data_IF_909818961269
#
_entry.id   IF_909818961269
#
_cell.length_a   1.000
_cell.length_b   1.000
_cell.length_c   1.000
_cell.angle_alpha   90.00
_cell.angle_beta   90.00
_cell.angle_gamma   90.00
#
_symmetry.space_group_name_H-M   'P 1'
#
loop_
_entity.id
_entity.type
_entity.pdbx_description
1 polymer ?
#
# COMPACT_ATOMS: atom_id res chain seq x y z
N UNK A 1 -4.83 28.14 0.25
CA UNK A 1 -3.53 28.17 0.18
C UNK A 1 -2.70 27.20 0.55
N UNK A 2 -1.41 26.62 0.23
CA UNK A 2 -0.64 25.65 -0.22
C UNK A 2 0.42 26.07 0.93
N UNK A 3 1.71 25.29 0.76
CA UNK A 3 2.71 25.30 1.25
C UNK A 3 3.80 24.56 1.04
N UNK A 4 5.31 24.65 0.46
CA UNK A 4 5.62 23.50 0.14
C UNK A 4 6.98 23.26 1.08
N UNK A 5 6.81 22.44 1.98
CA UNK A 5 7.59 22.00 2.64
C UNK A 5 8.91 21.00 2.91
N UNK A 6 10.11 20.76 3.67
CA UNK A 6 10.56 20.16 3.76
C UNK A 6 10.67 19.21 4.52
N UNK A 7 11.02 17.75 4.60
CA UNK A 7 11.04 17.21 5.61
C UNK A 7 11.53 15.74 5.10
N UNK A 8 12.39 14.72 6.10
CA UNK A 8 12.83 13.70 5.33
C UNK A 8 14.08 13.82 4.12
N UNK A 9 14.54 14.73 3.75
CA UNK A 9 15.34 14.90 2.34
C UNK A 9 14.65 15.77 1.42
N UNK A 10 13.16 15.30 1.67
CA UNK A 10 12.20 15.39 0.22
C UNK A 10 11.24 16.44 0.33
N UNK A 11 10.95 17.54 -0.70
CA UNK A 11 10.17 18.43 -0.58
C UNK A 11 8.25 17.85 -0.98
N UNK A 12 7.52 18.60 0.28
CA UNK A 12 5.93 17.96 -0.36
C UNK A 12 5.49 19.53 -0.84
N UNK A 13 4.19 19.23 -1.63
CA UNK A 13 3.19 20.01 -1.77
C UNK A 13 2.42 19.50 -0.51
N UNK A 14 1.81 20.79 -0.06
CA UNK A 14 0.86 20.40 1.48
C UNK A 14 -0.46 21.51 0.74
N UNK A 15 -1.42 21.31 1.40
CA UNK A 15 -2.30 22.42 1.64
C UNK A 15 -3.05 21.89 2.90
N UNK A 16 -3.84 22.08 3.79
CA UNK A 16 -4.93 22.41 4.82
C UNK A 16 -6.09 21.01 4.65
N UNK A 17 -5.80 20.40 5.21
CA UNK A 17 -6.60 19.07 5.21
C UNK A 17 -6.20 17.86 4.28
N UNK A 18 -4.61 17.94 3.83
CA UNK A 18 -4.11 16.69 3.36
C UNK A 18 -3.65 15.66 3.89
N UNK A 19 -3.25 14.69 3.83
CA UNK A 19 -2.87 13.45 4.16
C UNK A 19 -1.46 13.15 3.62
N UNK A 20 -0.43 13.42 4.27
CA UNK A 20 0.68 12.96 3.22
C UNK A 20 1.69 11.80 4.05
N UNK A 21 2.37 11.32 3.29
CA UNK A 21 2.97 10.44 3.70
C UNK A 21 5.04 10.59 3.91
N UNK A 22 5.71 10.55 4.78
CA UNK A 22 7.12 10.98 5.16
C UNK A 22 7.76 9.94 5.49
N UNK A 23 9.04 9.76 6.00
CA UNK A 23 10.06 9.12 6.20
C UNK A 23 9.66 9.46 7.70
N UNK A 24 10.18 8.10 8.26
CA UNK A 24 10.07 8.00 9.69
C UNK A 24 10.13 9.42 10.87
N UNK A 25 9.23 9.58 11.92
CA UNK A 25 9.44 10.80 12.37
C UNK A 25 9.64 10.28 14.03
N UNK A 26 10.39 10.55 14.73
CA UNK A 26 10.13 10.13 16.29
C UNK A 26 9.20 10.80 17.08
N UNK A 27 7.44 11.04 16.67
CA UNK A 27 7.02 11.64 17.29
C UNK A 27 5.57 10.46 17.91
N UNK A 28 4.89 10.70 19.26
CA UNK A 28 4.13 9.79 19.26
C UNK A 28 2.57 9.65 18.47
N UNK A 29 2.12 8.60 18.59
CA UNK A 29 0.66 8.54 17.50
C UNK A 29 0.19 9.77 18.05
N UNK A 30 -0.71 10.75 17.16
CA UNK A 30 -1.93 11.47 17.60
C UNK A 30 -0.94 13.00 17.54
N UNK A 31 -0.04 12.75 18.15
CA UNK A 31 0.37 14.07 18.42
C UNK A 31 0.52 15.14 17.37
N UNK A 32 0.58 16.48 18.00
CA UNK A 32 0.52 17.63 17.11
C UNK A 32 1.69 18.50 17.11
N UNK A 33 2.45 18.62 16.08
CA UNK A 33 3.89 19.52 15.77
C UNK A 33 3.85 20.13 14.42
N UNK A 34 4.55 21.03 14.80
CA UNK A 34 5.01 22.23 13.81
C UNK A 34 5.97 22.02 13.00
N UNK A 35 6.08 21.67 11.56
CA UNK A 35 7.49 22.13 10.94
C UNK A 35 7.23 23.32 10.20
N UNK A 36 9.15 23.82 10.92
CA UNK A 36 9.03 24.96 10.48
C UNK A 36 10.19 25.33 8.93
N UNK A 37 10.37 23.99 8.90
CA UNK A 37 10.86 24.10 7.27
C UNK A 37 10.11 24.20 6.27
N UNK A 38 9.46 25.10 5.81
CA UNK A 38 8.88 25.66 4.89
C UNK A 38 9.76 26.72 3.91
N UNK A 39 9.78 25.89 2.77
CA UNK A 39 10.12 26.73 1.62
C UNK A 39 9.49 27.82 0.60
N UNK A 40 8.40 27.65 0.62
CA UNK A 40 6.98 28.52 0.13
C UNK A 40 6.07 28.36 0.23
N UNK A 41 5.25 29.76 0.54
CA UNK A 41 3.59 29.49 0.51
C UNK A 41 3.05 29.89 -0.57
N UNK A 42 2.06 29.54 -1.04
CA UNK A 42 1.36 29.71 -1.91
C UNK A 42 -0.35 30.07 -1.99
N UNK A 43 -0.24 30.97 -3.11
CA UNK A 43 -1.91 31.55 -3.18
C UNK A 43 -2.14 32.53 -3.77
N UNK A 44 -2.76 33.89 -3.37
CA UNK A 44 -3.22 34.79 -4.46
C UNK A 44 -2.04 35.25 -4.86
N UNK A 45 -1.11 35.69 -3.51
CA UNK A 45 0.29 36.24 -3.67
C UNK A 45 1.27 35.40 -3.19
N UNK A 46 1.88 34.04 -4.13
CA UNK A 46 3.06 33.74 -3.58
C UNK A 46 4.09 33.65 -2.99
N UNK A 47 4.81 33.51 -1.68
CA UNK A 47 5.88 33.94 -1.14
C UNK A 47 7.05 32.42 -1.18
N UNK A 48 8.36 33.35 -1.68
CA UNK A 48 9.36 32.20 -1.66
C UNK A 48 10.33 32.85 -0.91
N UNK A 49 10.72 31.49 -0.14
CA UNK A 49 12.04 31.56 0.58
C UNK A 49 13.38 31.57 0.43
N UNK A 50 14.27 32.38 1.08
CA UNK A 50 15.80 32.46 1.20
C UNK A 50 16.49 31.97 2.05
N UNK A 51 17.00 30.92 2.45
CA UNK A 51 15.60 29.39 1.98
C UNK A 51 14.46 29.13 2.59
N UNK A 52 14.40 29.85 3.65
CA UNK A 52 12.86 29.01 4.10
C UNK A 52 11.94 30.68 4.62
N UNK A 53 10.78 30.30 3.95
CA UNK A 53 9.87 31.56 4.53
C UNK A 53 9.68 31.95 5.90
N UNK A 54 9.98 33.25 6.38
CA UNK A 54 10.16 33.83 7.92
C UNK A 54 8.99 33.55 8.08
N UNK A 55 8.73 33.17 9.80
CA UNK A 55 7.06 33.15 10.92
C UNK A 55 6.55 32.33 9.71
N UNK A 56 6.89 31.39 8.66
CA UNK A 56 6.00 30.37 8.25
C UNK A 56 5.90 29.36 9.45
N UNK A 57 4.97 28.46 9.45
CA UNK A 57 4.62 27.02 10.32
C UNK A 57 3.61 26.31 9.92
N UNK A 58 3.76 25.10 9.36
CA UNK A 58 2.84 24.03 8.85
C UNK A 58 2.65 23.56 10.10
N UNK A 59 1.48 23.25 10.89
CA UNK A 59 1.21 22.35 11.92
C UNK A 59 0.38 20.85 11.09
N UNK A 60 1.04 19.77 11.86
CA UNK A 60 0.48 18.70 11.19
C UNK A 60 0.28 17.87 12.57
N UNK A 61 -0.47 16.55 12.25
CA UNK A 61 -0.69 15.71 13.24
C UNK A 61 -0.40 14.49 12.56
N UNK A 62 0.60 13.56 13.77
CA UNK A 62 0.32 12.18 13.37
C UNK A 62 -0.28 11.08 13.45
N UNK A 63 -0.84 10.97 12.08
CA UNK A 63 -1.98 9.65 12.11
C UNK A 63 -1.86 8.47 11.78
N UNK A 64 -0.65 8.18 11.42
CA UNK A 64 -0.25 6.71 11.06
C UNK A 64 1.36 6.58 11.15
N UNK A 65 1.72 5.48 12.24
CA UNK A 65 3.01 5.22 12.02
C UNK A 65 2.89 3.38 11.70
N UNK A 66 3.98 3.47 10.23
CA UNK A 66 3.05 1.59 9.65
C UNK A 66 4.97 1.50 8.75
N UNK A 67 4.85 0.25 8.40
CA UNK A 67 5.27 -0.08 6.64
C UNK A 67 5.11 -0.31 5.87
N UNK A 68 5.66 0.16 4.82
CA UNK A 68 4.94 0.37 3.40
C UNK A 68 5.03 -1.20 3.22
N UNK A 69 3.86 -1.12 1.51
CA UNK A 69 4.02 -2.67 1.43
C UNK A 69 5.46 -3.40 1.09
N UNK A 70 5.50 -4.41 1.12
CA UNK A 70 6.86 -5.45 0.54
C UNK A 70 7.14 -5.09 -0.33
N UNK A 71 8.45 -4.59 -0.67
CA UNK A 71 9.39 -4.71 -1.68
C UNK A 71 10.18 -6.00 -1.77
N UNK A 72 10.25 -6.81 -2.92
CA UNK A 72 11.28 -7.85 -3.33
C UNK A 72 12.52 -7.33 -3.56
N UNK A 73 13.39 -7.39 -3.24
CA UNK A 73 14.47 -7.21 -3.96
C UNK A 73 15.09 -8.61 -4.17
N UNK A 74 15.11 -9.70 -5.72
CA UNK A 74 15.51 -10.42 -6.10
C UNK A 74 17.16 -10.34 -6.78
N UNK A 75 18.10 -10.62 -6.55
CA UNK A 75 19.15 -10.37 -7.48
C UNK A 75 19.91 -11.96 -8.20
N UNK A 76 19.94 -11.80 -9.08
CA UNK A 76 20.44 -13.18 -9.69
C UNK A 76 21.70 -13.37 -10.71
N UNK A 77 22.82 -14.04 -10.59
CA UNK A 77 23.76 -14.10 -11.85
C UNK A 77 23.61 -15.38 -12.47
N UNK A 78 23.22 -15.14 -13.57
CA UNK A 78 23.26 -16.00 -15.12
C UNK A 78 24.85 -17.03 -14.89
N UNK A 79 23.98 -18.30 -14.56
CA UNK A 79 25.16 -19.48 -14.80
C UNK A 79 26.55 -19.39 -13.62
N UNK A 80 26.22 -18.35 -12.84
CA UNK A 80 26.86 -18.39 -11.43
C UNK A 80 27.00 -19.07 -10.02
N UNK A 81 25.66 -19.38 -10.31
CA UNK A 81 24.64 -20.02 -9.50
C UNK A 81 24.23 -19.31 -8.20
N UNK A 82 24.80 -17.99 -8.33
CA UNK A 82 24.30 -16.72 -7.39
C UNK A 82 22.60 -16.52 -7.83
N UNK A 83 21.70 -16.37 -6.55
CA UNK A 83 20.41 -16.17 -6.55
C UNK A 83 20.84 -15.66 -4.74
N UNK A 84 20.01 -14.18 -4.68
CA UNK A 84 19.54 -13.87 -3.48
C UNK A 84 17.97 -13.38 -3.37
N UNK A 85 17.15 -13.75 -2.59
CA UNK A 85 16.01 -13.27 -2.61
C UNK A 85 15.88 -12.39 -1.20
N UNK A 86 15.63 -10.96 -0.88
CA UNK A 86 15.35 -10.58 0.22
C UNK A 86 14.15 -9.93 0.35
N UNK A 87 13.79 -9.51 1.27
CA UNK A 87 12.17 -8.24 1.60
C UNK A 87 12.70 -7.03 2.28
N UNK A 88 12.01 -5.71 1.23
CA UNK A 88 12.61 -4.42 2.24
C UNK A 88 10.61 -4.32 2.47
N UNK A 89 10.82 -3.17 3.64
CA UNK A 89 9.34 -2.77 3.68
C UNK A 89 10.23 -1.25 4.63
N UNK A 90 9.36 -0.37 3.59
CA UNK A 90 9.97 0.99 4.81
C UNK A 90 9.27 1.46 5.33
N UNK A 91 9.64 1.89 6.61
CA UNK A 91 8.94 3.04 7.63
C UNK A 91 8.78 4.06 7.07
N UNK A 92 7.67 4.43 7.27
CA UNK A 92 6.78 5.91 6.64
C UNK A 92 6.10 6.17 8.25
N UNK A 93 5.86 7.79 8.30
CA UNK A 93 4.50 8.31 9.17
C UNK A 93 3.85 8.93 7.85
N UNK A 94 2.59 8.69 8.84
CA UNK A 94 1.73 9.76 7.76
C UNK A 94 1.49 10.82 8.69
N UNK A 95 1.85 11.60 8.13
CA UNK A 95 0.78 13.18 8.50
C UNK A 95 -0.41 13.67 8.25
N UNK A 96 -1.50 14.26 8.68
CA UNK A 96 -2.66 15.25 8.49
C UNK A 96 -2.07 16.72 8.43
N UNK A 97 -2.14 16.97 7.67
CA UNK A 97 -2.10 18.88 7.89
C UNK A 97 -3.15 19.58 7.80
N UNK A 98 -2.98 19.98 9.58
CA UNK A 98 -4.13 20.90 10.66
C UNK A 98 -4.13 22.33 9.98
N UNK A 99 -3.01 22.81 9.86
CA UNK A 99 -3.11 24.35 9.29
C UNK A 99 -1.45 24.72 8.75
N UNK A 100 -1.62 25.84 7.78
CA UNK A 100 -0.58 26.85 7.40
C UNK A 100 -0.95 28.02 8.09
N UNK A 101 -0.03 28.58 8.08
CA UNK A 101 0.15 29.45 8.96
C UNK A 101 1.14 30.86 8.29
N UNK A 102 1.24 32.14 7.82
CA UNK A 102 2.17 33.12 7.35
C UNK A 102 1.61 34.32 7.88
N UNK A 103 2.82 34.86 8.60
CA UNK A 103 2.07 36.39 9.55
C UNK A 103 1.13 36.79 9.97
N UNK A 104 0.21 35.66 10.95
CA UNK A 104 -1.17 35.78 11.41
C UNK A 104 -1.82 35.13 10.56
N UNK A 105 -1.92 35.09 9.23
CA UNK A 105 -2.67 34.47 8.35
C UNK A 105 -2.67 33.01 8.26
N UNK A 106 -3.88 32.12 8.57
CA UNK A 106 -4.03 31.08 8.86
C UNK A 106 -5.04 29.93 7.84
N UNK A 107 -4.53 29.34 6.85
CA UNK A 107 -5.53 28.81 6.74
C UNK A 107 -6.32 26.68 7.03
N UNK A 108 -7.41 26.72 7.98
CA UNK A 108 -7.48 25.69 8.83
C UNK A 108 -7.98 24.49 7.94
N UNK A 109 -7.84 23.30 8.29
CA UNK A 109 -8.57 21.63 7.62
C UNK A 109 -9.81 22.00 8.62
N UNK A 110 -10.76 21.58 7.93
CA UNK A 110 -12.28 21.51 8.72
C UNK A 110 -12.16 19.83 8.96
N UNK A 111 -11.26 19.36 8.42
CA UNK A 111 -11.60 17.76 8.84
C UNK A 111 -10.58 17.53 9.73
N UNK A 112 -11.33 16.18 10.84
CA UNK A 112 -10.38 15.87 11.81
C UNK A 112 -9.48 15.08 11.48
N UNK A 113 -8.16 14.62 12.14
CA UNK A 113 -7.09 13.91 12.08
C UNK A 113 -7.48 12.16 12.22
N UNK A 114 -7.91 11.22 11.14
CA UNK A 114 -8.02 9.95 11.51
C UNK A 114 -6.74 9.34 12.23
N UNK A 115 -6.87 8.65 13.70
CA UNK A 115 -5.09 8.84 14.20
C UNK A 115 -5.91 6.97 14.23
N UNK A 116 -5.35 6.23 13.37
CA UNK A 116 -5.59 4.97 13.60
C UNK A 116 -3.72 4.12 14.32
N UNK A 117 -3.86 3.11 15.46
CA UNK A 117 -2.90 2.83 15.91
C UNK A 117 -3.37 0.98 14.99
N UNK A 118 -2.32 1.09 14.41
CA UNK A 118 -2.58 -0.20 13.34
C UNK A 118 -2.00 -1.71 13.94
N UNK A 119 -0.49 -1.41 15.04
CA UNK A 119 -0.03 -2.10 16.33
C UNK A 119 -0.86 -3.08 16.96
N UNK A 120 -1.64 -1.66 17.40
CA UNK A 120 -3.28 -2.08 18.40
C UNK A 120 -4.60 -2.74 17.65
N UNK A 121 -4.46 -2.47 16.88
CA UNK A 121 -5.60 -2.97 15.96
C UNK A 121 -5.23 -4.56 15.35
N UNK A 122 -3.96 -4.51 15.25
CA UNK A 122 -3.77 -5.95 14.83
C UNK A 122 -3.37 -7.14 15.97
N UNK A 123 -2.79 -6.40 17.07
CA UNK A 123 -3.09 -7.24 18.28
C UNK A 123 -4.51 -7.77 18.87
N UNK A 124 -5.43 -6.75 18.63
CA UNK A 124 -7.03 -7.19 19.08
C UNK A 124 -7.54 -8.34 17.97
N UNK A 125 -7.23 -8.75 16.66
CA UNK A 125 -7.28 -8.89 15.99
C UNK A 125 -6.92 -10.56 16.19
N UNK A 126 -6.09 -10.54 16.36
CA UNK A 126 -5.04 -11.53 16.99
C UNK A 126 -5.59 -12.19 18.54
N UNK A 127 -6.15 -11.82 19.28
CA UNK A 127 -6.45 -12.08 20.55
C UNK A 127 -8.00 -12.43 19.42
N UNK A 128 -8.79 -11.91 19.34
CA UNK A 128 -10.55 -11.83 18.83
C UNK A 128 -10.10 -13.56 18.43
N UNK A 129 -9.09 -13.75 17.58
CA UNK A 129 -9.28 -14.99 16.61
C UNK A 129 -8.72 -16.36 17.27
N UNK A 130 -7.98 -15.74 18.16
CA UNK A 130 -7.74 -17.07 19.30
C UNK A 130 -8.70 -17.16 20.47
N UNK A 131 -9.22 -16.51 20.91
CA UNK A 131 -10.20 -16.63 22.03
C UNK A 131 -11.30 -17.58 21.07
N UNK A 132 -11.90 -17.12 19.78
CA UNK A 132 -13.00 -17.51 19.02
C UNK A 132 -12.18 -18.94 18.57
N UNK A 133 -10.94 -19.39 18.44
CA UNK A 133 -10.71 -20.85 18.14
C UNK A 133 -10.48 -21.80 19.67
N UNK A 134 -10.42 -20.97 20.78
CA UNK A 134 -10.12 -21.46 22.32
C UNK A 134 -11.59 -21.64 21.90
N UNK A 135 -13.04 -20.55 22.19
CA UNK A 135 -14.43 -21.47 21.95
C UNK A 135 -14.78 -22.35 21.26
N UNK A 136 -14.28 -22.37 20.08
CA UNK A 136 -14.63 -23.57 19.10
C UNK A 136 -13.60 -25.00 19.20
N UNK A 137 -12.74 -24.66 19.94
CA UNK A 137 -12.48 -26.13 20.84
C UNK A 137 -12.70 -26.53 22.15
N UNK A 138 -13.56 -25.27 22.69
CA UNK A 138 -14.45 -25.78 23.88
C UNK A 138 -15.68 -26.49 23.74
N UNK A 139 -16.25 -26.22 22.68
CA UNK A 139 -17.63 -26.58 21.96
C UNK A 139 -17.30 -28.10 21.47
N UNK A 140 -16.05 -27.86 20.94
CA UNK A 140 -15.75 -29.43 20.34
C UNK A 140 -15.57 -30.47 21.82
N UNK A 141 -14.79 -30.19 22.76
CA UNK A 141 -15.14 -31.15 24.08
C UNK A 141 -16.20 -31.05 24.62
N UNK A 142 -16.82 -30.62 24.89
CA UNK A 142 -18.06 -30.38 25.68
C UNK A 142 -19.54 -31.11 25.20
N UNK A 143 -19.12 -31.39 23.18
CA UNK A 143 -19.71 -32.21 22.59
C UNK A 143 -18.93 -33.26 22.34
N UNK A 144 -18.80 -34.85 23.52
CA UNK A 144 -18.33 -35.36 23.50
C UNK A 144 -18.12 -36.32 22.27
N UNK A 145 -17.47 -37.52 22.21
CA UNK A 145 -17.28 -38.38 20.08
C UNK A 145 -18.82 -38.47 20.37
N UNK A 146 -19.84 -37.89 19.74
CA UNK A 146 -21.01 -38.30 18.77
C UNK A 146 -20.38 -39.62 17.56
N UNK A 147 -20.72 -40.81 18.22
CA UNK A 147 -20.49 -42.32 17.88
C UNK A 147 -20.21 -41.94 16.01
N UNK A 148 -19.60 -42.80 15.54
CA UNK A 148 -19.24 -42.46 14.00
C UNK A 148 -19.88 -43.80 13.56
N UNK A 149 -21.43 -43.21 13.08
CA UNK A 149 -21.97 -43.71 12.39
C UNK A 149 -21.31 -43.60 10.77
N UNK A 150 -21.44 -44.77 10.32
CA UNK A 150 -20.72 -44.82 8.81
C UNK A 150 -21.67 -44.16 8.33
N UNK A 151 -21.13 -43.29 7.41
CA UNK A 151 -21.97 -42.48 5.99
C UNK A 151 -20.67 -43.03 4.73
N UNK A 152 -21.40 -44.18 5.03
CA UNK A 152 -21.11 -44.78 3.50
C UNK A 152 -21.43 -44.16 2.82
N UNK A 153 -19.95 -44.01 1.46
CA UNK A 153 -20.40 -42.85 0.24
C UNK A 153 -20.42 -43.74 -0.89
N UNK A 154 -22.00 -43.40 -1.32
CA UNK A 154 -22.55 -43.73 -2.48
C UNK A 154 -22.15 -42.83 -3.79
N UNK A 155 -21.43 -42.75 -4.20
CA UNK A 155 -20.95 -42.26 -5.23
C UNK A 155 -22.15 -42.08 -6.19
N UNK A 156 -23.23 -40.96 -6.06
CA UNK A 156 -23.72 -40.85 -7.47
C UNK A 156 -23.12 -39.40 -8.32
N UNK A 157 -23.11 -40.47 -9.32
CA UNK A 157 -22.62 -40.31 -10.53
C UNK A 157 -23.27 -38.12 -11.08
N UNK A 158 -23.24 -37.44 -11.06
CA UNK A 158 -23.75 -36.18 -11.87
C UNK A 158 -23.59 -36.54 -12.70
N UNK A 159 -24.33 -36.95 -14.02
CA UNK A 159 -24.38 -36.36 -15.14
C UNK A 159 -24.07 -35.26 -15.67
N UNK A 160 -22.96 -34.62 -16.67
CA UNK A 160 -23.26 -33.63 -17.52
C UNK A 160 -24.76 -33.64 -18.12
N UNK A 161 -25.69 -32.32 -17.89
CA UNK A 161 -26.33 -32.00 -18.30
C UNK A 161 -26.01 -30.46 -19.30
N UNK A 162 -25.85 -30.60 -20.64
CA UNK A 162 -25.46 -29.81 -21.47
C UNK A 162 -26.84 -28.80 -21.40
N UNK A 163 -26.75 -27.35 -21.89
CA UNK A 163 -27.90 -26.47 -22.34
C UNK A 163 -27.63 -25.54 -22.91
N UNK A 164 -27.72 -24.70 -23.82
CA UNK A 164 -27.21 -24.18 -25.61
C UNK A 164 -26.83 -23.43 -26.01
N UNK A 165 -26.28 -23.27 -27.46
CA UNK A 165 -25.74 -22.30 -28.09
C UNK A 165 -26.55 -21.08 -28.09
N UNK A 166 -25.77 -19.79 -28.32
CA UNK A 166 -25.87 -18.84 -28.97
C UNK A 166 -24.84 -18.61 -29.87
N UNK A 167 -25.49 -18.23 -31.26
CA UNK A 167 -24.33 -18.51 -32.28
C UNK A 167 -23.47 -17.31 -32.79
N UNK A 168 -22.54 -17.26 -33.28
CA UNK A 168 -21.91 -16.12 -34.24
C UNK A 168 -21.00 -16.82 -34.64
N UNK A 169 -21.24 -16.68 -36.12
CA UNK A 169 -20.66 -17.76 -37.59
C UNK A 169 -19.86 -16.85 -38.05
N UNK A 170 -18.51 -17.85 -38.19
CA UNK A 170 -17.70 -18.12 -39.56
C UNK A 170 -16.31 -16.71 -39.00
N UNK A 171 -15.01 -16.99 -40.24
CA UNK A 171 -14.60 -18.62 -40.40
C UNK A 171 -12.99 -18.36 -39.84
N UNK A 172 -11.93 -19.40 -39.54
CA UNK A 172 -10.87 -19.25 -39.68
C UNK A 172 -10.52 -19.05 -41.31
N UNK A 173 -9.32 -18.52 -41.81
CA UNK A 173 -8.69 -18.46 -43.12
C UNK A 173 -7.06 -19.30 -42.72
N UNK A 174 -6.82 -20.60 -43.30
CA UNK A 174 -5.49 -20.64 -43.33
C UNK A 174 -4.90 -20.30 -44.58
N UNK A 175 -3.90 -19.75 -44.50
CA UNK A 175 -2.76 -19.68 -45.40
C UNK A 175 -1.49 -19.94 -44.82
N UNK A 176 -0.58 -21.00 -45.35
CA UNK A 176 0.68 -21.25 -45.00
C UNK A 176 1.21 -20.70 -46.19
N UNK A 177 2.93 -20.79 -45.83
CA UNK A 177 3.92 -20.79 -47.01
C UNK A 177 4.69 -20.38 -46.14
N UNK A 178 5.75 -22.03 -46.89
CA UNK A 178 7.33 -22.35 -46.10
C UNK A 178 8.00 -21.86 -47.35
N UNK A 179 9.60 -21.40 -46.51
CA UNK A 179 10.49 -21.01 -47.26
C UNK A 179 11.22 -20.11 -47.97
N UNK A 180 12.40 -18.99 -48.04
CA UNK A 180 13.25 -19.25 -48.20
C UNK A 180 14.65 -18.78 -47.58
N UNK A 181 15.69 -19.49 -47.66
CA UNK A 181 16.78 -19.05 -46.60
C UNK A 181 17.82 -18.05 -48.16
N UNK A 182 18.51 -17.07 -46.89
CA UNK A 182 19.48 -16.44 -47.69
C UNK A 182 20.58 -16.35 -46.25
N UNK A 183 22.08 -16.93 -46.40
CA UNK A 183 23.32 -16.80 -46.06
C UNK A 183 23.71 -15.64 -46.51
N UNK A 184 24.37 -14.50 -45.99
CA UNK A 184 25.19 -13.48 -45.93
C UNK A 184 26.62 -13.37 -44.78
N UNK A 185 27.80 -14.04 -44.95
CA UNK A 185 28.91 -13.47 -44.26
C UNK A 185 29.12 -12.40 -45.16
N UNK A 186 30.04 -11.39 -44.55
CA UNK A 186 31.53 -10.69 -44.22
C UNK A 186 31.25 -9.36 -43.30
N UNK A 187 32.07 -8.60 -42.87
CA UNK A 187 33.10 -8.49 -42.74
C UNK A 187 33.69 -8.00 -40.89
N UNK A 188 34.82 -8.29 -40.96
CA UNK A 188 35.12 -7.56 -39.54
C UNK A 188 35.76 -6.22 -40.28
N UNK A 189 35.56 -4.98 -39.39
CA UNK A 189 36.79 -3.50 -39.12
C UNK A 189 37.45 -3.47 -37.71
#
# INVERSE_FOLDING_TARGET
MYAIIRTGGKQYKVQAGDVIRVEKIENPLGTEFNLTDVLMVGGDSPVFGQPLVKNALVTVVVTKQTRDRKVIIFKKKRRQGYRRFKTHRQPFTELFVKAIALDGKSSKAEGTANVIDVDQARKDRIAARTEAKNAAKQNRTSEGPVEKAARKVTKKKVAKKAAPKKAGKKPASKAGAKKKAAKKTSKKA
#
